data_IF_776712229991
#
_entry.id   IF_776712229991
#
_cell.length_a   1.000
_cell.length_b   1.000
_cell.length_c   1.000
_cell.angle_alpha   90.00
_cell.angle_beta   90.00
_cell.angle_gamma   90.00
#
_symmetry.space_group_name_H-M   'P 1'
#
loop_
_entity.id
_entity.type
_entity.pdbx_description
1 polymer ?
#
# COMPACT_ATOMS: atom_id res chain seq x y z
N UNK A 1 16.16 6.97 -0.26
CA UNK A 1 15.86 6.39 -1.17
C UNK A 1 14.64 6.08 -1.56
N UNK A 2 14.05 5.51 -2.84
CA UNK A 2 12.86 5.52 -3.08
C UNK A 2 11.87 3.70 -2.70
N UNK A 3 10.94 3.92 -2.65
CA UNK A 3 10.33 3.24 -1.79
C UNK A 3 8.50 2.59 -1.75
N UNK A 4 8.10 1.80 -1.86
CA UNK A 4 6.53 1.72 -2.23
C UNK A 4 6.38 0.63 -0.38
N UNK A 5 5.55 1.15 0.03
CA UNK A 5 4.66 0.07 1.82
C UNK A 5 3.46 -0.31 0.52
N UNK A 6 3.47 -1.79 0.86
CA UNK A 6 2.36 -2.09 0.73
C UNK A 6 1.47 -2.85 1.70
N UNK A 7 0.70 -2.26 2.10
CA UNK A 7 -0.13 -2.88 2.94
C UNK A 7 -1.57 -3.38 3.09
N UNK A 8 -2.01 -4.67 3.68
CA UNK A 8 -3.33 -5.54 3.48
C UNK A 8 -3.90 -3.99 3.84
N UNK A 9 -5.55 -4.30 3.53
CA UNK A 9 -6.30 -2.87 3.48
C UNK A 9 -7.62 -3.29 4.01
N UNK A 10 -8.32 -3.30 5.07
CA UNK A 10 -9.44 -3.51 6.04
C UNK A 10 -10.21 -2.52 6.15
N UNK A 11 -9.85 -1.30 6.77
CA UNK A 11 -10.38 0.29 7.11
C UNK A 11 -10.30 0.93 6.28
N UNK A 12 -11.16 2.31 6.36
CA UNK A 12 -11.03 3.53 5.21
C UNK A 12 -9.67 4.35 6.40
N UNK A 13 -9.41 4.09 7.83
CA UNK A 13 -8.15 4.35 8.49
C UNK A 13 -6.89 3.99 8.44
N UNK A 14 -7.34 3.02 7.91
CA UNK A 14 -5.65 2.40 7.28
C UNK A 14 -4.82 3.14 6.46
N UNK A 15 -5.05 3.83 5.67
CA UNK A 15 -3.29 5.24 5.83
C UNK A 15 -2.62 5.81 6.18
N UNK A 16 -3.88 6.35 7.74
CA UNK A 16 -3.51 6.98 8.82
C UNK A 16 -2.64 6.39 9.57
N UNK A 17 -2.77 5.05 9.77
CA UNK A 17 -1.90 4.24 10.83
C UNK A 17 -0.43 4.44 10.11
N UNK A 18 -0.91 3.57 8.94
CA UNK A 18 0.38 3.52 8.07
C UNK A 18 1.37 5.17 8.21
N UNK A 19 0.81 6.38 8.11
CA UNK A 19 1.38 7.55 8.01
C UNK A 19 1.85 8.23 9.44
N UNK A 20 1.12 7.90 10.75
CA UNK A 20 1.71 7.49 12.08
C UNK A 20 2.48 6.77 12.20
N UNK A 21 2.48 5.60 12.01
CA UNK A 21 3.33 4.64 12.70
C UNK A 21 4.55 4.69 11.57
N UNK A 22 4.64 5.93 10.80
CA UNK A 22 5.92 6.50 10.10
C UNK A 22 6.50 7.89 10.19
N UNK A 23 5.73 8.14 11.85
CA UNK A 23 6.16 9.47 12.14
C UNK A 23 7.25 10.92 11.69
N UNK A 24 8.29 9.85 11.33
CA UNK A 24 9.44 10.88 11.34
C UNK A 24 9.98 10.85 9.97
N UNK A 25 9.20 9.68 8.84
CA UNK A 25 9.52 9.76 7.60
C UNK A 25 9.31 11.22 6.41
N UNK A 26 9.54 11.18 5.43
CA UNK A 26 9.36 12.11 4.25
C UNK A 26 8.07 11.77 3.66
N UNK A 27 6.99 13.06 3.07
CA UNK A 27 6.07 12.74 2.18
C UNK A 27 5.92 11.57 1.41
N UNK A 28 4.70 10.88 1.78
CA UNK A 28 4.31 9.70 0.79
C UNK A 28 3.57 9.93 -0.39
N UNK A 29 3.70 9.82 -1.92
CA UNK A 29 2.39 9.67 -2.06
C UNK A 29 1.59 8.60 -2.03
N UNK A 30 0.12 9.04 -1.60
CA UNK A 30 -1.23 8.02 -1.53
C UNK A 30 -1.83 7.77 -2.02
N UNK A 31 -2.27 6.61 -2.80
CA UNK A 31 -3.69 6.59 -3.89
C UNK A 31 -4.35 6.37 -3.34
N UNK A 32 -5.09 7.51 -3.09
CA UNK A 32 -6.81 7.40 -2.37
C UNK A 32 -7.95 7.61 -3.65
N UNK A 33 -8.95 7.09 -3.35
CA UNK A 33 -10.64 7.47 -3.94
C UNK A 33 -10.95 8.78 -3.99
N UNK A 34 -11.00 9.39 -4.69
CA UNK A 34 -11.64 10.71 -5.06
C UNK A 34 -12.78 11.00 -4.05
N UNK A 35 -13.60 9.93 -4.09
CA UNK A 35 -14.86 10.21 -2.99
C UNK A 35 -14.76 10.53 -1.79
N UNK A 36 -13.02 10.26 -0.90
CA UNK A 36 -12.81 10.34 -0.10
C UNK A 36 -12.67 11.80 0.40
N UNK A 37 -11.95 12.82 -0.52
CA UNK A 37 -11.98 14.33 -0.47
C UNK A 37 -13.03 15.00 -0.40
N UNK A 38 -14.28 14.39 -0.94
CA UNK A 38 -15.91 15.21 -0.94
C UNK A 38 -16.97 14.52 0.39
N UNK A 39 -16.29 13.53 1.39
CA UNK A 39 -16.80 13.93 2.73
C UNK A 39 -16.76 14.67 3.88
N UNK A 40 -16.19 15.30 3.71
CA UNK A 40 -15.67 16.67 4.95
C UNK A 40 -14.71 17.46 4.35
N UNK A 41 -14.73 18.49 4.15
CA UNK A 41 -13.39 19.63 4.00
C UNK A 41 -12.18 19.68 4.66
N UNK A 42 -12.44 18.87 6.44
CA UNK A 42 -11.06 19.10 7.26
C UNK A 42 -10.10 17.91 6.64
N UNK A 43 -11.09 16.52 6.79
CA UNK A 43 -11.10 15.39 5.98
C UNK A 43 -10.37 15.17 4.59
N UNK A 44 -10.69 16.44 3.99
CA UNK A 44 -9.98 16.64 2.61
C UNK A 44 -9.06 17.32 3.00
N UNK A 45 -8.91 18.24 3.93
CA UNK A 45 -7.27 19.34 4.06
C UNK A 45 -6.35 18.25 4.87
N UNK A 46 -6.68 17.53 5.59
CA UNK A 46 -5.93 16.29 6.18
C UNK A 46 -5.26 15.42 5.14
N UNK A 47 -6.21 14.68 4.00
CA UNK A 47 -5.52 13.79 3.31
C UNK A 47 -4.59 14.37 2.35
N UNK A 48 -4.74 15.69 1.76
CA UNK A 48 -3.75 16.57 1.28
C UNK A 48 -2.91 17.22 1.83
N UNK A 49 -2.54 16.75 3.04
CA UNK A 49 -1.56 17.44 4.08
C UNK A 49 -0.46 16.01 4.06
N UNK A 50 -1.29 14.91 4.51
CA UNK A 50 -0.31 13.45 4.04
C UNK A 50 0.49 13.30 3.03
N UNK A 51 -0.30 13.90 1.64
CA UNK A 51 0.39 13.30 0.49
C UNK A 51 -0.75 12.47 -0.55
N UNK A 52 -2.45 12.55 0.10
CA UNK A 52 -2.99 11.79 -0.60
C UNK A 52 -2.90 12.46 -1.92
N UNK A 53 -3.10 11.48 -3.32
CA UNK A 53 -3.88 12.10 -4.31
C UNK A 53 -4.67 11.62 -4.82
N UNK A 54 -5.62 11.99 -5.30
CA UNK A 54 -6.86 11.90 -5.57
C UNK A 54 -6.74 10.76 -6.79
N UNK A 55 -7.80 9.32 -6.95
CA UNK A 55 -7.52 8.81 -8.28
C UNK A 55 -8.86 8.50 -8.47
N UNK A 56 -9.44 8.90 -9.80
CA UNK A 56 -10.64 8.01 -10.36
C UNK A 56 -10.59 6.76 -10.89
N UNK A 57 -11.61 6.59 -10.94
CA UNK A 57 -11.81 4.70 -11.19
C UNK A 57 -11.82 4.97 -12.49
N UNK A 58 -11.26 3.95 -13.52
CA UNK A 58 -11.83 3.86 -14.72
C UNK A 58 -10.41 4.63 -15.55
N UNK A 59 -10.52 5.19 -16.89
CA UNK A 59 -9.70 5.42 -17.32
C UNK A 59 -8.04 6.15 -16.69
N UNK A 60 -8.54 7.09 -15.15
CA UNK A 60 -8.12 7.55 -14.18
C UNK A 60 -7.00 6.16 -13.47
N UNK A 61 -7.00 4.66 -13.37
CA UNK A 61 -6.00 4.13 -13.19
C UNK A 61 -4.77 4.11 -13.57
N UNK A 62 -5.06 4.22 -14.97
CA UNK A 62 -3.15 4.24 -15.32
C UNK A 62 -2.54 5.63 -15.67
N UNK A 63 -3.13 7.03 -15.59
CA UNK A 63 -2.67 7.80 -14.87
C UNK A 63 -2.38 7.82 -13.34
N UNK A 64 -2.89 7.15 -12.99
CA UNK A 64 -2.41 7.16 -11.08
C UNK A 64 -1.44 6.36 -11.32
N UNK A 65 -1.15 5.35 -11.63
CA UNK A 65 -0.02 4.30 -11.92
C UNK A 65 1.08 5.18 -12.25
N UNK A 66 1.48 5.77 -13.61
CA UNK A 66 2.25 6.55 -13.78
C UNK A 66 2.53 7.99 -13.09
N UNK A 67 1.81 8.77 -12.75
CA UNK A 67 2.06 9.31 -11.47
C UNK A 67 2.90 8.72 -9.98
N UNK A 68 2.16 7.26 -10.00
CA UNK A 68 3.49 6.97 -8.76
C UNK A 68 4.56 6.74 -8.78
N UNK A 69 4.62 6.28 -10.33
CA UNK A 69 6.23 5.90 -11.27
C UNK A 69 6.89 6.78 -10.68
N UNK A 70 6.20 8.03 -11.39
CA UNK A 70 7.57 9.03 -11.51
C UNK A 70 7.49 9.89 -10.46
N UNK A 71 6.78 10.44 -8.92
CA UNK A 71 6.62 10.17 -8.00
C UNK A 71 8.20 9.50 -7.35
N UNK A 72 7.47 8.22 -7.61
CA UNK A 72 8.91 7.15 -6.59
C UNK A 72 10.39 7.29 -7.63
N UNK A 73 10.57 7.51 -8.67
CA UNK A 73 11.59 7.72 -9.27
C UNK A 73 12.54 9.07 -9.15
N UNK A 74 11.14 9.93 -8.42
CA UNK A 74 12.41 11.13 -7.88
C UNK A 74 12.72 11.24 -6.84
N UNK A 75 12.81 9.78 -6.07
CA UNK A 75 13.49 9.61 -4.93
C UNK A 75 12.51 9.59 -3.72
N UNK A 76 11.20 9.40 -3.96
CA UNK A 76 9.96 9.86 -3.05
C UNK A 76 9.67 8.12 -2.55
N UNK A 77 8.75 8.03 -1.06
CA UNK A 77 8.07 6.77 -1.27
C UNK A 77 6.65 7.16 -1.67
N UNK A 78 5.98 5.58 -1.64
CA UNK A 78 4.72 5.73 -2.16
C UNK A 78 3.97 4.77 -0.95
N UNK A 79 2.53 4.96 -0.56
CA UNK A 79 1.99 4.23 -0.17
C UNK A 79 0.48 3.46 -1.27
N UNK A 80 0.90 1.90 -1.52
CA UNK A 80 -0.03 1.70 -2.40
C UNK A 80 -0.62 0.24 -1.70
N UNK A 81 -2.39 0.03 -1.85
CA UNK A 81 -2.86 -0.93 -0.94
C UNK A 81 -2.95 -1.98 -2.14
N UNK A 82 -2.24 -2.97 -2.36
CA UNK A 82 -1.93 -3.51 -3.16
C UNK A 82 -2.95 -4.64 -3.93
N UNK A 83 -4.17 -4.92 -2.46
CA UNK A 83 -5.73 -5.52 -2.68
C UNK A 83 -6.64 -4.25 -3.93
N UNK A 84 -6.43 -3.41 -3.45
CA UNK A 84 -7.22 -2.07 -4.41
C UNK A 84 -8.45 -1.79 -3.39
N UNK A 85 -8.73 -2.47 -3.12
CA UNK A 85 -10.14 -2.61 -2.22
C UNK A 85 -10.33 -2.73 -0.51
N UNK A 86 -11.06 -2.87 0.09
CA UNK A 86 -10.74 -2.90 1.31
C UNK A 86 -11.65 -4.45 1.94
N UNK A 87 -11.03 -5.44 2.32
CA UNK A 87 -11.45 -6.99 2.72
C UNK A 87 -12.44 -6.21 4.16
N UNK A 88 -13.80 -7.19 3.95
CA UNK A 88 -14.33 -7.25 4.85
C UNK A 88 -14.32 -8.32 6.20
N UNK A 89 -13.85 -9.33 6.11
CA UNK A 89 -13.30 -10.53 6.65
C UNK A 89 -12.24 -10.32 7.24
N UNK A 90 -11.12 -9.35 7.40
CA UNK A 90 -9.73 -9.20 7.48
C UNK A 90 -8.50 -10.18 7.14
N UNK A 91 -9.22 -10.85 6.36
CA UNK A 91 -8.37 -11.72 5.02
C UNK A 91 -7.17 -10.74 3.96
N UNK A 92 -6.26 -11.69 3.69
CA UNK A 92 -5.41 -10.85 2.80
C UNK A 92 -6.18 -10.97 1.63
N UNK A 93 -7.15 -9.92 1.04
CA UNK A 93 -7.77 -9.86 -0.56
C UNK A 93 -6.77 -10.43 -2.01
N UNK A 94 -7.17 -10.63 -2.64
CA UNK A 94 -6.72 -11.16 -3.99
C UNK A 94 -5.56 -9.92 -3.96
N UNK A 95 -4.34 -10.16 -4.37
CA UNK A 95 -3.29 -8.58 -4.87
C UNK A 95 -3.40 -8.15 -6.32
N UNK A 96 -3.53 -7.00 -6.91
CA UNK A 96 -3.87 -6.35 -7.91
C UNK A 96 -2.07 -6.19 -8.23
N UNK A 97 -2.26 -5.99 -9.79
CA UNK A 97 -0.90 -5.52 -10.43
C UNK A 97 -0.18 -4.24 -10.23
N UNK A 98 -0.75 -3.29 -10.13
CA UNK A 98 -0.31 -1.94 -10.02
C UNK A 98 1.27 -1.74 -8.95
N UNK A 99 0.67 -2.11 -7.97
CA UNK A 99 2.17 -1.99 -6.43
C UNK A 99 3.26 -2.43 -7.67
N UNK A 100 3.35 -3.89 -8.36
CA UNK A 100 4.33 -4.27 -8.96
C UNK A 100 4.72 -3.48 -10.36
N UNK A 101 3.95 -3.53 -10.99
CA UNK A 101 4.26 -1.88 -12.16
C UNK A 101 5.10 -1.28 -11.45
N UNK A 102 4.71 -0.43 -11.04
CA UNK A 102 5.27 0.52 -9.96
C UNK A 102 6.30 0.71 -9.38
N UNK A 103 6.35 -0.67 -9.21
CA UNK A 103 8.18 -1.10 -8.49
C UNK A 103 8.91 -1.77 -9.42
N UNK A 104 8.53 -2.36 -10.71
CA UNK A 104 9.24 -2.69 -11.79
C UNK A 104 9.82 -1.67 -12.41
N UNK A 105 9.06 -0.69 -12.92
CA UNK A 105 9.34 0.39 -13.69
C UNK A 105 9.95 1.78 -12.97
N UNK A 106 9.87 2.06 -11.29
CA UNK A 106 10.17 2.61 -10.81
C UNK A 106 11.65 2.00 -10.00
N UNK A 107 11.86 1.01 -10.28
CA UNK A 107 13.58 0.10 -9.35
C UNK A 107 13.34 0.44 -8.03
N UNK A 108 12.10 0.26 -7.50
CA UNK A 108 11.58 0.82 -6.37
C UNK A 108 11.81 -0.90 -5.39
N UNK A 109 11.94 -0.67 -3.88
CA UNK A 109 11.73 -1.89 -3.18
C UNK A 109 10.41 -1.61 -2.88
N UNK A 110 9.45 -2.97 -2.30
CA UNK A 110 8.54 -2.95 -2.19
C UNK A 110 8.56 -3.55 -0.01
N UNK A 111 7.90 -2.48 0.47
CA UNK A 111 7.89 -2.60 2.08
C UNK A 111 6.64 -3.54 2.53
N UNK A 112 6.62 -4.74 2.61
CA UNK A 112 5.47 -5.70 3.18
C UNK A 112 5.09 -4.62 4.52
N UNK A 113 3.69 -4.19 4.39
CA UNK A 113 3.52 -3.80 5.98
C UNK A 113 1.95 -4.37 6.24
N UNK A 114 1.35 -5.03 7.64
CA UNK A 114 0.66 -5.57 7.96
C UNK A 114 0.02 -4.69 8.96
N UNK A 115 -1.28 -4.51 8.86
CA UNK A 115 -2.32 -4.04 9.90
C UNK A 115 -3.09 -5.12 10.30
N UNK A 116 -2.70 -5.16 11.63
CA UNK A 116 -3.34 -5.64 12.92
C UNK A 116 -4.20 -5.40 13.54
N UNK A 117 -5.92 -5.79 13.45
CA UNK A 117 -6.67 -5.01 14.79
C UNK A 117 -6.89 -6.38 15.61
N UNK A 118 -7.04 -5.64 16.96
CA UNK A 118 -7.32 -6.08 18.16
C UNK A 118 -8.76 -6.89 17.85
N UNK A 119 -8.88 -7.97 17.82
CA UNK A 119 -10.11 -9.18 17.34
C UNK A 119 -10.82 -9.07 16.16
N UNK A 120 -9.46 -9.04 15.21
CA UNK A 120 -9.31 -9.15 13.89
C UNK A 120 -9.99 -8.00 13.01
N UNK A 121 -11.10 -7.43 13.69
CA UNK A 121 -12.11 -6.24 12.98
C UNK A 121 -11.67 -4.72 13.53
N UNK A 122 -11.64 -3.74 12.44
CA UNK A 122 -11.58 -2.50 12.40
C UNK A 122 -13.26 -2.08 13.99
N UNK A 123 -12.39 -1.49 14.64
CA UNK A 123 -13.63 -0.68 15.71
C UNK A 123 -13.46 0.68 16.22
N UNK A 124 -13.82 1.20 17.04
CA UNK A 124 -14.04 2.74 17.89
C UNK A 124 -13.09 1.87 18.94
N UNK A 125 -11.92 2.75 19.23
CA UNK A 125 -10.86 2.48 20.28
C UNK A 125 -10.36 0.79 19.94
N UNK A 126 -10.25 0.18 19.05
CA UNK A 126 -9.44 -0.79 19.22
C UNK A 126 -8.15 -0.75 18.83
N UNK A 127 -7.33 -1.36 19.27
CA UNK A 127 -5.67 -1.33 18.98
C UNK A 127 -5.32 -1.73 17.21
N UNK A 128 -4.65 -1.32 17.13
CA UNK A 128 -4.26 -1.37 15.30
C UNK A 128 -2.41 -1.57 15.52
N UNK A 129 -1.97 -2.43 15.27
CA UNK A 129 -0.83 -2.56 15.35
C UNK A 129 -0.20 -2.47 13.94
N UNK A 130 0.88 -1.72 13.57
CA UNK A 130 1.42 -1.63 12.61
C UNK A 130 2.64 -2.53 12.15
N UNK A 131 3.10 -3.49 11.50
CA UNK A 131 4.23 -3.91 11.36
C UNK A 131 4.78 -3.65 10.21
N UNK A 132 5.49 -3.55 9.90
CA UNK A 132 6.67 -3.07 8.92
C UNK A 132 7.59 -4.31 8.63
N UNK A 133 7.58 -5.08 7.16
CA UNK A 133 8.52 -6.11 6.92
C UNK A 133 10.18 -5.92 6.12
N UNK A 134 10.79 -7.14 5.51
CA UNK A 134 11.95 -6.56 5.33
C UNK A 134 11.44 -5.96 3.67
N UNK A 135 12.29 -5.28 3.45
CA UNK A 135 12.09 -4.67 2.05
C UNK A 135 12.39 -5.82 1.13
N UNK A 136 11.32 -6.00 0.13
CA UNK A 136 11.60 -6.74 -1.02
C UNK A 136 12.51 -6.23 -2.10
N UNK A 137 13.66 -6.74 -2.37
CA UNK A 137 14.68 -5.81 -3.27
C UNK A 137 14.19 -5.76 -4.94
N UNK A 138 14.51 -3.99 -5.17
CA UNK A 138 13.92 -4.04 -6.79
C UNK A 138 14.45 -5.04 -7.66
N UNK A 139 15.65 -5.75 -7.52
CA UNK A 139 15.84 -6.64 -8.38
C UNK A 139 14.78 -7.69 -8.77
N UNK A 140 14.34 -7.78 -7.36
CA UNK A 140 13.67 -9.18 -7.61
C UNK A 140 12.46 -8.82 -7.86
N UNK A 141 11.73 -7.47 -7.88
CA UNK A 141 10.28 -7.25 -8.48
C UNK A 141 10.64 -6.73 -10.23
N UNK A 142 11.95 -6.71 -11.14
CA UNK A 142 11.72 -6.32 -11.77
C UNK A 142 10.89 -7.70 -12.76
N UNK A 143 10.01 -7.07 -14.05
CA UNK A 143 9.54 -7.54 -14.70
C UNK A 143 9.67 -7.59 -15.99
N UNK A 144 11.21 -7.41 -16.22
CA UNK A 144 11.65 -6.96 -17.54
C UNK A 144 10.82 -6.26 -18.25
N UNK A 145 11.79 -5.99 -20.10
CA UNK A 145 10.86 -5.24 -20.92
C UNK A 145 9.83 -5.62 -21.54
N UNK A 146 9.16 -6.99 -21.09
CA UNK A 146 8.04 -7.49 -21.75
C UNK A 146 8.00 -8.00 -20.65
N UNK A 147 6.29 -7.52 -20.48
CA UNK A 147 5.41 -7.80 -18.85
C UNK A 147 5.46 -9.60 -19.05
N UNK A 148 5.96 -10.18 -18.17
CA UNK A 148 5.47 -11.25 -18.33
C UNK A 148 4.49 -11.59 -16.44
N UNK A 149 3.82 -12.52 -17.47
CA UNK A 149 2.35 -12.35 -16.46
C UNK A 149 2.67 -13.87 -15.69
N UNK A 150 3.75 -14.73 -15.62
CA UNK A 150 4.26 -15.45 -14.78
C UNK A 150 5.47 -15.04 -13.59
N UNK A 151 5.95 -13.77 -14.06
CA UNK A 151 6.18 -13.20 -13.32
C UNK A 151 6.26 -12.46 -12.35
N UNK A 152 4.99 -11.90 -12.68
CA UNK A 152 3.80 -11.04 -12.18
C UNK A 152 3.21 -12.09 -10.96
N UNK A 153 2.87 -13.05 -11.16
CA UNK A 153 2.63 -13.91 -10.00
C UNK A 153 3.61 -14.46 -9.56
N UNK A 154 4.75 -14.84 -9.35
CA UNK A 154 6.20 -14.92 -8.96
C UNK A 154 5.82 -13.56 -7.61
N UNK A 155 5.60 -12.61 -8.38
CA UNK A 155 6.33 -11.25 -7.33
C UNK A 155 4.66 -11.16 -6.42
N UNK A 156 3.72 -11.72 -6.63
CA UNK A 156 2.13 -11.51 -5.86
C UNK A 156 2.69 -12.43 -4.77
N UNK A 157 2.43 -13.44 -5.37
CA UNK A 157 3.11 -14.70 -4.56
C UNK A 157 3.79 -14.40 -3.18
N UNK A 158 5.03 -13.69 -3.57
CA UNK A 158 6.39 -13.10 -2.52
C UNK A 158 5.86 -12.31 -1.43
N UNK A 159 5.24 -11.93 -2.54
CA UNK A 159 4.75 -10.24 -1.22
C UNK A 159 2.89 -10.87 -0.45
N UNK A 160 2.59 -11.84 -1.03
CA UNK A 160 0.87 -12.69 0.02
C UNK A 160 1.69 -13.21 0.92
N UNK A 161 3.28 -14.48 0.73
CA UNK A 161 3.87 -14.97 1.83
C UNK A 161 4.41 -13.78 2.81
N UNK A 162 5.03 -12.80 2.33
CA UNK A 162 5.30 -11.64 3.62
C UNK A 162 4.34 -11.51 4.18
N UNK A 163 3.20 -11.03 3.75
CA UNK A 163 2.18 -10.40 4.41
C UNK A 163 1.38 -11.22 4.95
N UNK A 164 1.58 -12.46 5.23
CA UNK A 164 1.26 -13.92 5.74
C UNK A 164 1.69 -13.81 7.22
N UNK A 165 3.72 -13.71 6.96
CA UNK A 165 4.19 -14.29 7.79
C UNK A 165 4.29 -13.13 8.37
N UNK A 166 4.01 -11.82 8.50
CA UNK A 166 4.03 -10.66 9.33
C UNK A 166 2.71 -10.74 10.54
N UNK A 167 1.94 -11.56 9.85
CA UNK A 167 0.51 -11.97 10.68
C UNK A 167 0.46 -13.24 11.99
N UNK A 168 1.44 -14.06 11.09
CA UNK A 168 1.42 -14.87 11.59
C UNK A 168 2.47 -14.92 13.47
N UNK A 169 3.40 -13.96 13.15
CA UNK A 169 4.74 -14.07 13.65
C UNK A 169 3.92 -12.57 15.25
N UNK A 170 2.88 -11.70 14.63
CA UNK A 170 2.34 -11.13 15.21
C UNK A 170 1.18 -11.52 15.89
N UNK A 171 0.45 -12.39 16.01
CA UNK A 171 -0.49 -13.59 16.25
C UNK A 171 -1.08 -12.44 17.23
N UNK A 172 0.39 -12.58 18.34
CA UNK A 172 -0.38 -12.32 19.58
C UNK A 172 -1.39 -10.83 19.75
N UNK A 173 -1.21 -9.84 18.64
CA UNK A 173 -1.15 -8.47 18.08
C UNK A 173 -3.01 -8.72 17.90
N UNK A 174 -3.52 -9.38 17.42
CA UNK A 174 -4.46 -9.97 16.73
C UNK A 174 -5.51 -10.36 18.09
#
# INVERSE_FOLDING_TARGET
GSFIIAPNHISAIDPVFVVIARFWGRRMLILGKEELFAIHPVISWMLRHVGVVPVHRGKGDTEAVEKAIEYVRSGNGALVFPEGTRTKDGNLGRLKSGVFVIASQAHAPIIPCRLIYRGGKPGLFRRCTVVFGKPIPAETLDMGDTYSMARLRECKKLLETELERLLEEHRDAQ
#
